data_IF_073291652655
#
_entry.id   IF_073291652655
#
_cell.length_a   1.000
_cell.length_b   1.000
_cell.length_c   1.000
_cell.angle_alpha   90.00
_cell.angle_beta   90.00
_cell.angle_gamma   90.00
#
_symmetry.space_group_name_H-M   'P 1'
#
loop_
_entity.id
_entity.type
_entity.pdbx_description
1 polymer ?
#
# COMPACT_ATOMS: atom_id res chain seq x y z
N UNK A 1 -11.68 14.98 -0.70
CA UNK A 1 -10.81 13.87 -1.23
C UNK A 1 -9.78 13.03 -0.60
N UNK A 2 -10.25 12.09 -1.26
CA UNK A 2 -8.96 11.01 -0.91
C UNK A 2 -7.75 11.18 -1.01
N UNK A 3 -6.89 10.94 -0.40
CA UNK A 3 -5.45 11.34 -0.19
C UNK A 3 -4.89 9.37 -0.27
N UNK A 4 -4.01 9.53 -1.36
CA UNK A 4 -3.36 8.30 -1.46
C UNK A 4 -1.75 8.63 -1.03
N UNK A 5 -1.65 7.44 -0.10
CA UNK A 5 -0.02 7.18 0.67
C UNK A 5 0.28 6.39 -0.71
N UNK A 6 1.67 6.59 -1.39
CA UNK A 6 2.57 6.05 -2.07
C UNK A 6 4.06 5.62 -1.41
N UNK A 7 3.82 4.58 -1.78
CA UNK A 7 5.73 4.15 -1.21
C UNK A 7 6.64 3.49 -2.78
N UNK A 8 7.23 4.56 -3.19
CA UNK A 8 8.38 4.48 -4.33
C UNK A 8 9.57 4.50 -4.62
N UNK A 9 10.47 3.88 -5.42
CA UNK A 9 11.76 4.40 -5.25
C UNK A 9 11.87 4.82 -6.66
N UNK A 10 10.87 5.78 -7.73
CA UNK A 10 11.14 6.23 -8.77
C UNK A 10 11.89 7.22 -8.48
N UNK A 11 11.57 8.14 -7.57
CA UNK A 11 12.36 9.26 -7.32
C UNK A 11 12.89 9.35 -6.48
N UNK A 12 14.09 10.01 -5.95
CA UNK A 12 14.99 10.83 -4.91
C UNK A 12 14.43 11.58 -3.93
N UNK A 13 15.11 12.12 -2.62
CA UNK A 13 14.74 13.04 -1.45
C UNK A 13 15.01 14.64 -2.18
N UNK A 14 15.97 14.33 -3.57
CA UNK A 14 15.24 16.15 -4.17
C UNK A 14 14.53 15.82 -5.15
N UNK A 15 13.49 14.98 -5.47
CA UNK A 15 12.88 14.72 -6.33
C UNK A 15 13.02 14.44 -7.95
N UNK A 16 14.57 14.17 -7.75
CA UNK A 16 14.71 13.64 -9.19
C UNK A 16 14.36 12.13 -9.74
N UNK A 17 14.15 11.44 -10.82
CA UNK A 17 13.81 10.47 -11.21
C UNK A 17 14.71 9.40 -10.74
N UNK A 18 14.90 8.22 -10.33
CA UNK A 18 15.92 7.67 -10.58
C UNK A 18 16.25 6.54 -11.26
N UNK A 19 14.68 5.96 -11.96
CA UNK A 19 14.56 4.72 -13.07
C UNK A 19 14.46 3.84 -11.94
N UNK A 20 14.16 3.33 -10.38
CA UNK A 20 14.15 2.59 -10.03
C UNK A 20 12.82 2.26 -9.87
N UNK A 21 12.02 0.71 -9.69
CA UNK A 21 10.54 0.75 -9.46
C UNK A 21 10.98 -0.72 -8.50
N UNK A 22 9.62 -0.72 -7.78
CA UNK A 22 9.38 -1.88 -7.10
C UNK A 22 8.77 -3.20 -7.75
N UNK A 23 9.60 -4.43 -8.29
CA UNK A 23 8.81 -5.47 -9.38
C UNK A 23 7.66 -6.19 -8.68
N UNK A 24 6.91 -6.73 -9.25
CA UNK A 24 5.77 -7.73 -9.21
C UNK A 24 6.71 -8.85 -8.20
N UNK A 25 8.10 -9.87 -8.94
CA UNK A 25 8.52 -10.56 -7.95
C UNK A 25 8.93 -10.13 -7.12
N UNK A 26 9.50 -9.10 -6.64
CA UNK A 26 10.04 -8.42 -5.42
C UNK A 26 8.89 -8.69 -4.41
N UNK A 27 7.60 -7.47 -4.68
CA UNK A 27 6.66 -7.42 -3.80
C UNK A 27 6.03 -8.62 -3.06
N UNK A 28 5.34 -9.93 -4.55
CA UNK A 28 5.19 -11.22 -3.96
C UNK A 28 5.76 -11.52 -3.23
N UNK A 29 7.29 -11.85 -3.36
CA UNK A 29 8.34 -12.35 -2.34
C UNK A 29 8.71 -11.58 -0.85
N UNK A 30 8.08 -10.66 -1.04
CA UNK A 30 7.77 -9.84 0.22
C UNK A 30 6.50 -10.45 0.89
N UNK A 31 5.71 -10.37 0.59
CA UNK A 31 4.11 -10.79 1.35
C UNK A 31 4.61 -12.21 1.53
N UNK A 32 4.86 -13.01 0.90
CA UNK A 32 5.04 -14.25 1.26
C UNK A 32 6.15 -15.07 2.66
N UNK A 33 6.69 -13.52 2.44
CA UNK A 33 8.29 -13.44 3.98
C UNK A 33 7.41 -13.09 5.53
N UNK A 34 6.15 -12.19 5.04
CA UNK A 34 5.81 -11.83 6.12
C UNK A 34 4.37 -12.29 6.12
N UNK A 35 4.15 -12.76 7.59
CA UNK A 35 2.89 -13.69 8.19
C UNK A 35 1.78 -12.84 8.49
N UNK A 36 2.06 -11.14 8.60
CA UNK A 36 1.13 -10.11 8.82
C UNK A 36 0.21 -9.97 7.15
N UNK A 37 0.77 -10.26 6.37
CA UNK A 37 0.56 -9.97 5.01
C UNK A 37 0.01 -11.60 4.03
N UNK A 38 -0.83 -10.87 3.31
CA UNK A 38 -1.13 -12.18 1.82
C UNK A 38 -1.57 -11.14 1.32
N UNK A 39 -1.74 -12.00 -0.18
CA UNK A 39 -1.87 -11.61 -1.03
C UNK A 39 -3.22 -11.62 -1.39
N UNK A 40 -4.36 -10.34 -1.85
CA UNK A 40 -5.98 -10.64 -1.86
C UNK A 40 -5.86 -11.47 -3.11
N UNK A 41 -6.72 -12.24 -2.74
CA UNK A 41 -7.41 -13.44 -3.99
C UNK A 41 -8.92 -13.10 -3.95
N UNK A 42 -9.81 -12.39 -3.28
CA UNK A 42 -10.92 -12.23 -3.42
C UNK A 42 -11.62 -10.82 -4.00
N UNK A 43 -12.76 -10.99 -4.92
CA UNK A 43 -13.08 -9.54 -5.22
C UNK A 43 -13.32 -8.62 -4.19
N UNK A 44 -13.50 -7.48 -4.39
CA UNK A 44 -14.39 -6.26 -4.01
C UNK A 44 -15.88 -6.37 -4.37
N UNK A 45 -16.51 -6.95 -3.15
CA UNK A 45 -17.77 -6.77 -3.94
C UNK A 45 -18.59 -5.07 -2.99
N UNK A 46 -19.12 -4.75 -3.85
CA UNK A 46 -19.96 -3.16 -3.58
C UNK A 46 -21.83 -3.19 -3.74
N UNK A 47 -22.39 -3.14 -2.98
CA UNK A 47 -23.82 -2.88 -3.02
C UNK A 47 -23.96 -1.84 -3.80
N UNK A 48 -24.77 -1.72 -4.98
CA UNK A 48 -24.96 -0.41 -5.76
C UNK A 48 -26.62 0.02 -5.40
N UNK A 49 -27.11 1.46 -5.33
CA UNK A 49 -28.23 2.06 -4.87
C UNK A 49 -29.41 1.25 -4.83
N UNK A 50 -29.41 0.33 -6.46
CA UNK A 50 -30.65 -0.63 -6.98
C UNK A 50 -30.44 -1.46 -6.12
N UNK A 51 -30.08 -1.87 -5.56
CA UNK A 51 -29.87 -3.33 -4.77
C UNK A 51 -28.54 -4.23 -5.43
N UNK A 52 -27.89 -3.80 -6.75
CA UNK A 52 -27.12 -4.62 -7.17
C UNK A 52 -25.91 -4.81 -6.83
N UNK A 53 -25.35 -5.63 -7.00
CA UNK A 53 -23.91 -6.43 -6.71
C UNK A 53 -22.67 -5.78 -7.74
N UNK A 54 -22.16 -4.69 -7.40
CA UNK A 54 -20.90 -4.67 -8.22
C UNK A 54 -19.30 -5.54 -7.82
N UNK A 55 -19.09 -6.14 -8.90
CA UNK A 55 -17.65 -6.94 -8.41
C UNK A 55 -17.03 -6.69 -9.20
N UNK A 56 -15.67 -6.00 -8.16
CA UNK A 56 -14.00 -5.63 -8.77
C UNK A 56 -13.66 -6.76 -8.76
N UNK A 57 -12.91 -6.98 -9.53
CA UNK A 57 -11.42 -7.51 -9.68
C UNK A 57 -10.34 -7.24 -8.49
N UNK A 58 -9.83 -8.24 -8.22
CA UNK A 58 -8.47 -7.45 -7.34
C UNK A 58 -7.17 -7.19 -8.53
N UNK A 59 -6.80 -6.05 -8.10
CA UNK A 59 -5.87 -5.73 -8.86
C UNK A 59 -4.39 -6.80 -8.62
N UNK A 60 -3.83 -6.94 -9.68
CA UNK A 60 -2.11 -7.50 -9.04
C UNK A 60 -1.39 -7.26 -8.51
N UNK A 61 -0.60 -8.13 -7.11
CA UNK A 61 0.12 -7.38 -6.15
C UNK A 61 -0.92 -6.49 -5.13
N UNK A 62 -2.31 -6.83 -5.11
CA UNK A 62 -2.90 -6.24 -4.07
C UNK A 62 -2.70 -7.19 -2.91
N UNK A 63 -2.31 -6.32 -1.36
CA UNK A 63 -2.69 -7.08 -0.30
C UNK A 63 -3.22 -7.29 0.55
N UNK A 64 -3.31 -7.74 1.44
CA UNK A 64 -4.19 -7.62 3.18
C UNK A 64 -3.21 -7.63 3.96
N UNK A 65 -3.06 -7.02 5.09
CA UNK A 65 -2.38 -6.82 6.42
C UNK A 65 -3.66 -7.89 7.71
N UNK A 66 -3.02 -8.06 8.57
CA UNK A 66 -3.51 -9.17 9.48
C UNK A 66 -2.86 -7.99 10.59
N UNK A 67 -4.72 -7.62 11.27
CA UNK A 67 -4.63 -6.93 12.65
C UNK A 67 -4.09 -7.67 13.64
N UNK A 68 -3.98 -7.15 15.02
CA UNK A 68 -3.90 -7.95 16.45
C UNK A 68 -4.82 -8.90 16.70
N UNK A 69 -6.58 -8.39 16.15
CA UNK A 69 -8.02 -9.11 16.68
C UNK A 69 -7.89 -10.20 15.37
N UNK A 70 -6.73 -10.59 14.68
CA UNK A 70 -7.18 -11.27 13.66
C UNK A 70 -7.64 -10.42 11.94
N UNK A 71 -8.33 -9.34 12.34
CA UNK A 71 -8.76 -8.90 11.32
C UNK A 71 -8.45 -9.10 9.70
N UNK A 72 -8.49 -9.02 8.49
CA UNK A 72 -7.52 -8.62 7.53
C UNK A 72 -8.42 -7.87 6.61
N UNK A 73 -7.59 -6.33 6.79
CA UNK A 73 -7.82 -5.43 5.60
C UNK A 73 -7.13 -5.15 4.77
N UNK A 74 -7.87 -4.96 3.50
CA UNK A 74 -6.80 -3.75 2.06
C UNK A 74 -5.65 -3.49 2.80
N UNK A 75 -4.63 -3.26 2.30
CA UNK A 75 -3.28 -2.79 2.18
C UNK A 75 -3.18 -2.05 1.61
N UNK A 76 -1.87 -2.84 0.64
CA UNK A 76 -0.53 -1.39 -0.57
C UNK A 76 -1.14 -2.68 -1.27
N UNK A 77 -1.47 -1.58 -2.74
CA UNK A 77 -1.66 -2.26 -4.02
C UNK A 77 -0.31 -1.93 -5.69
N UNK A 78 0.52 -2.58 -5.60
CA UNK A 78 1.36 -2.87 -6.74
C UNK A 78 0.86 -2.02 -7.77
N UNK A 79 1.23 -0.91 -8.53
CA UNK A 79 0.77 -0.44 -9.60
C UNK A 79 1.98 0.43 -10.51
N UNK A 80 2.24 -0.08 -11.74
CA UNK A 80 3.45 0.53 -12.16
C UNK A 80 4.72 0.93 -11.72
N UNK A 81 5.08 -0.22 -10.66
CA UNK A 81 6.16 -0.25 -9.67
C UNK A 81 6.27 0.87 -8.16
N UNK A 82 4.94 0.92 -8.04
CA UNK A 82 4.80 2.24 -6.70
C UNK A 82 4.03 1.43 -6.01
N UNK A 83 3.59 0.98 -4.43
CA UNK A 83 2.87 0.58 -3.73
C UNK A 83 1.82 1.66 -3.22
N UNK A 84 0.65 1.55 -3.41
CA UNK A 84 -0.54 2.65 -2.92
C UNK A 84 -1.51 1.99 -2.34
N UNK A 85 -1.43 2.96 -1.25
CA UNK A 85 -2.89 2.80 -0.49
C UNK A 85 -3.42 3.48 0.00
N UNK A 86 -4.98 3.90 0.35
CA UNK A 86 -5.54 5.13 0.75
C UNK A 86 -5.01 5.48 2.12
N UNK A 87 -4.71 6.89 1.91
CA UNK A 87 -4.31 7.24 3.80
C UNK A 87 -5.32 7.65 4.79
N UNK A 88 -5.03 7.18 5.74
CA UNK A 88 -6.08 7.46 7.08
C UNK A 88 -5.70 8.26 7.74
N UNK A 89 -5.90 9.37 8.34
CA UNK A 89 -5.48 10.02 9.57
C UNK A 89 -5.20 9.52 11.01
N UNK A 90 -5.28 8.13 11.16
CA UNK A 90 -5.24 7.77 12.31
C UNK A 90 -3.49 7.49 12.19
N UNK A 91 -3.02 7.24 10.56
CA UNK A 91 -1.55 6.66 10.20
C UNK A 91 -0.64 7.92 11.20
N UNK A 92 -1.39 9.24 11.52
CA UNK A 92 -0.25 10.13 12.10
C UNK A 92 0.02 9.71 13.57
N UNK A 93 -0.94 8.55 14.35
CA UNK A 93 -0.03 7.98 15.20
C UNK A 93 1.08 7.14 14.98
N UNK A 94 2.18 6.72 15.41
CA UNK A 94 3.51 6.43 15.25
C UNK A 94 2.91 5.13 16.12
N UNK A 95 1.89 4.75 17.26
CA UNK A 95 1.99 3.28 17.05
C UNK A 95 0.56 2.97 16.07
N UNK A 96 0.67 3.56 15.41
CA UNK A 96 -0.42 2.79 14.13
C UNK A 96 0.21 1.74 13.64
N UNK A 97 -0.67 0.63 13.47
CA UNK A 97 0.41 -0.86 12.91
C UNK A 97 0.53 -1.06 11.68
N UNK A 98 -0.75 -0.22 11.00
CA UNK A 98 -0.29 -0.23 9.43
C UNK A 98 0.37 1.12 8.84
N UNK A 99 0.67 2.28 9.94
CA UNK A 99 1.77 2.95 9.48
C UNK A 99 3.35 2.65 9.94
N UNK A 100 3.49 1.53 10.43
CA UNK A 100 4.64 0.77 11.72
C UNK A 100 5.08 -0.01 9.71
N UNK A 101 4.14 -0.60 9.47
CA UNK A 101 3.92 -2.00 8.67
C UNK A 101 4.52 -1.00 6.98
N UNK A 102 4.16 0.41 6.76
CA UNK A 102 4.20 1.00 5.75
C UNK A 102 5.63 1.51 5.79
N UNK A 103 6.18 1.70 7.32
CA UNK A 103 7.61 2.40 6.98
C UNK A 103 8.54 0.91 7.01
N UNK A 104 8.26 -0.16 7.56
CA UNK A 104 9.10 -1.34 7.58
C UNK A 104 9.29 -1.43 6.00
N UNK A 105 8.43 -1.78 4.77
CA UNK A 105 8.44 -1.76 3.78
C UNK A 105 9.16 -0.97 2.92
N UNK A 106 9.15 0.26 3.13
CA UNK A 106 9.41 1.30 2.87
C UNK A 106 11.12 1.27 3.13
N UNK A 107 11.41 1.08 4.37
CA UNK A 107 13.12 0.83 4.32
C UNK A 107 13.59 -0.60 4.03
N UNK A 108 12.84 -1.76 4.06
CA UNK A 108 13.56 -3.15 3.13
C UNK A 108 13.68 -2.25 1.53
N UNK A 109 12.45 -2.12 0.94
CA UNK A 109 12.43 -1.40 -0.60
C UNK A 109 13.66 -0.57 -0.47
N UNK A 110 14.18 0.14 0.15
CA UNK A 110 14.80 1.31 -0.06
C UNK A 110 14.33 2.65 -0.51
N UNK A 111 12.93 2.55 -0.09
CA UNK A 111 11.96 3.19 -0.71
C UNK A 111 11.30 4.88 -0.10
N UNK A 112 10.92 5.71 -0.96
CA UNK A 112 10.47 7.10 -0.29
C UNK A 112 8.85 6.47 0.00
N UNK A 113 8.20 7.29 1.40
CA UNK A 113 7.23 7.49 1.34
C UNK A 113 6.28 8.81 1.16
N UNK A 114 5.56 8.77 0.27
CA UNK A 114 4.78 10.03 -0.30
C UNK A 114 2.95 10.16 -0.02
N UNK A 115 2.63 11.30 -0.54
CA UNK A 115 1.18 11.04 -1.03
C UNK A 115 1.24 11.80 -2.19
N UNK A 116 -0.33 11.33 -2.95
CA UNK A 116 -0.43 11.93 -4.07
C UNK A 116 -0.78 13.38 -4.04
N UNK A 117 -0.82 14.25 -3.17
CA UNK A 117 -0.94 15.85 -3.11
C UNK A 117 0.51 15.94 -3.01
N UNK A 118 1.46 15.17 -3.16
CA UNK A 118 2.79 15.54 -3.90
C UNK A 118 3.53 16.44 -2.92
N UNK A 119 2.82 17.43 -2.05
CA UNK A 119 3.94 17.90 -0.96
C UNK A 119 5.14 17.84 -0.44
N UNK A 120 5.16 16.72 0.62
CA UNK A 120 6.00 16.33 1.33
C UNK A 120 6.57 14.69 1.10
N UNK A 121 7.86 14.36 1.71
CA UNK A 121 8.14 13.03 1.87
C UNK A 121 8.02 13.15 3.41
N UNK A 122 7.07 11.51 3.82
CA UNK A 122 6.87 11.47 4.86
C UNK A 122 7.84 10.81 5.80
N UNK A 123 8.21 10.95 6.37
CA UNK A 123 9.27 10.60 7.33
C UNK A 123 8.71 9.64 8.73
N UNK A 124 8.70 8.45 7.95
CA UNK A 124 8.08 7.00 8.65
C UNK A 124 9.15 6.06 9.02
#
# INVERSE_FOLDING_TARGET
MSVSLIVTKSIDRDYNETGDSISDADWIAFIESDSALALRTEPFEATAPDGGVIRMSVPPGQSEMALNDGTRIPFLALSRGELSMRYHPDMEDVSNLVRQKVAQIAHHFNALITSDAGDEFLEW
#
